data_IF_835270222297
#
_entry.id   IF_835270222297
#
_cell.length_a   1.000
_cell.length_b   1.000
_cell.length_c   1.000
_cell.angle_alpha   90.00
_cell.angle_beta   90.00
_cell.angle_gamma   90.00
#
_symmetry.space_group_name_H-M   'P 1'
#
loop_
_entity.id
_entity.type
_entity.pdbx_description
1 polymer ?
#
# COMPACT_ATOMS: atom_id res chain seq x y z
N UNK A 1 6.06 33.90 -14.96
CA UNK A 1 5.38 34.24 -13.56
C UNK A 1 5.22 33.17 -12.88
N UNK A 2 6.15 33.12 -11.57
CA UNK A 2 6.34 32.15 -10.44
C UNK A 2 5.67 31.32 -10.44
N UNK A 3 5.92 30.28 -11.55
CA UNK A 3 5.55 29.11 -10.78
C UNK A 3 5.97 28.36 -10.09
N UNK A 4 5.06 27.63 -8.80
CA UNK A 4 5.45 27.08 -7.56
C UNK A 4 6.68 26.24 -7.56
N UNK A 5 7.83 25.87 -7.68
CA UNK A 5 8.76 25.20 -7.94
C UNK A 5 8.56 24.33 -7.16
N UNK A 6 9.25 23.03 -7.30
CA UNK A 6 9.58 21.87 -6.62
C UNK A 6 9.77 22.05 -5.64
N UNK A 7 10.75 22.75 -5.34
CA UNK A 7 11.84 23.38 -3.83
C UNK A 7 10.68 24.52 -2.91
N UNK A 8 9.58 25.15 -3.21
CA UNK A 8 8.89 25.34 -2.36
C UNK A 8 7.81 25.11 -2.41
N UNK A 9 7.28 23.68 -3.04
CA UNK A 9 6.66 22.62 -2.78
C UNK A 9 6.75 21.76 -1.22
N UNK A 10 8.20 21.44 -1.54
CA UNK A 10 9.44 20.95 -0.90
C UNK A 10 9.13 21.20 0.86
N UNK A 11 9.45 22.91 0.68
CA UNK A 11 9.43 23.81 1.85
C UNK A 11 7.69 23.69 2.41
N UNK A 12 6.73 23.56 1.67
CA UNK A 12 5.65 23.61 2.62
C UNK A 12 5.02 22.50 2.99
N UNK A 13 5.64 21.23 2.12
CA UNK A 13 5.52 20.01 2.63
C UNK A 13 5.98 19.72 3.98
N UNK A 14 7.22 20.15 4.59
CA UNK A 14 7.85 20.31 5.41
C UNK A 14 7.17 21.23 6.74
N UNK A 15 6.48 22.18 6.75
CA UNK A 15 5.95 22.89 7.34
C UNK A 15 4.67 22.11 8.06
N UNK A 16 3.94 21.51 6.96
CA UNK A 16 2.72 20.70 7.19
C UNK A 16 2.95 19.39 7.68
N UNK A 17 4.20 18.93 7.59
CA UNK A 17 4.77 17.58 8.43
C UNK A 17 5.26 18.20 9.77
N UNK A 18 5.75 19.37 10.18
CA UNK A 18 5.81 19.98 11.28
C UNK A 18 4.78 20.30 12.38
N UNK A 19 3.54 20.75 11.89
CA UNK A 19 2.25 20.88 12.46
C UNK A 19 1.59 19.84 12.34
N UNK A 20 1.51 18.78 11.32
CA UNK A 20 0.18 17.88 11.92
C UNK A 20 0.86 16.73 12.10
N UNK A 21 2.53 16.34 12.13
CA UNK A 21 3.72 14.96 11.95
C UNK A 21 3.51 14.37 11.29
N UNK A 22 4.60 13.97 10.77
CA UNK A 22 5.02 13.06 9.52
C UNK A 22 3.93 11.91 10.10
N UNK A 23 3.58 11.09 11.29
CA UNK A 23 2.70 10.02 10.90
C UNK A 23 1.03 10.25 10.57
N UNK A 24 0.94 11.33 10.16
CA UNK A 24 -0.52 11.75 10.28
C UNK A 24 -1.15 11.55 8.48
N UNK A 25 0.02 12.33 7.84
CA UNK A 25 -0.45 12.11 6.25
C UNK A 25 -0.16 10.31 5.81
N UNK A 26 0.21 9.33 6.06
CA UNK A 26 0.26 8.08 5.56
C UNK A 26 -1.14 7.51 6.14
N UNK A 27 -1.44 8.12 7.47
CA UNK A 27 -2.88 7.35 7.97
C UNK A 27 -4.01 8.02 7.60
N UNK A 28 -4.08 9.19 6.94
CA UNK A 28 -4.84 10.11 6.22
C UNK A 28 -4.96 9.24 4.68
N UNK A 29 -4.00 9.32 4.06
CA UNK A 29 -3.95 8.91 2.79
C UNK A 29 -4.11 7.07 2.42
N UNK A 30 -3.92 6.38 3.49
CA UNK A 30 -4.39 5.26 3.83
C UNK A 30 -5.87 4.79 3.70
N UNK A 31 -6.79 5.83 4.55
CA UNK A 31 -8.09 5.81 4.97
C UNK A 31 -8.96 6.33 3.16
N UNK A 32 -7.79 7.29 2.63
CA UNK A 32 -8.53 8.06 1.46
C UNK A 32 -8.06 6.67 0.10
N UNK A 33 -6.99 6.71 0.44
CA UNK A 33 -6.68 5.22 -0.88
C UNK A 33 -7.70 4.23 -0.92
N UNK A 34 -8.62 3.38 0.50
CA UNK A 34 -9.33 3.01 0.33
C UNK A 34 -10.48 3.18 -0.09
N UNK A 35 -10.99 4.29 0.35
CA UNK A 35 -12.16 5.11 -0.42
C UNK A 35 -12.37 5.12 -1.84
N UNK A 36 -11.19 5.69 -2.26
CA UNK A 36 -11.16 5.79 -3.90
C UNK A 36 -10.82 4.72 -4.81
N UNK A 37 -10.16 3.87 -3.80
CA UNK A 37 -10.29 2.21 -4.29
C UNK A 37 -11.98 1.44 -4.56
N UNK A 38 -12.33 1.50 -3.59
CA UNK A 38 -13.71 1.01 -3.94
C UNK A 38 -14.79 2.05 -4.33
N UNK A 39 -14.84 3.22 -4.29
CA UNK A 39 -15.38 4.29 -5.42
C UNK A 39 -15.06 3.95 -6.60
N UNK A 40 -13.93 3.71 -7.18
CA UNK A 40 -13.53 3.34 -8.28
C UNK A 40 -14.42 2.00 -8.79
N UNK A 41 -13.96 0.85 -7.51
CA UNK A 41 -14.49 -0.92 -8.36
C UNK A 41 -16.15 -0.46 -8.44
N UNK A 42 -16.70 0.26 -7.51
CA UNK A 42 -18.32 0.27 -7.55
C UNK A 42 -18.84 1.00 -8.75
N UNK A 43 -17.94 2.38 -9.27
CA UNK A 43 -18.15 3.21 -10.53
C UNK A 43 -17.73 2.67 -11.79
N UNK A 44 -17.03 1.29 -11.52
CA UNK A 44 -16.30 0.17 -12.86
C UNK A 44 -16.74 -0.85 -13.03
N UNK A 45 -17.07 -1.73 -11.94
CA UNK A 45 -18.24 -3.19 -12.37
C UNK A 45 -19.60 -2.58 -11.85
N UNK A 46 -20.03 -3.31 -13.21
CA UNK A 46 -21.88 -3.63 -13.15
C UNK A 46 -22.12 -4.87 -12.36
N UNK A 47 -23.15 -4.58 -11.41
CA UNK A 47 -23.50 -5.58 -10.38
C UNK A 47 -23.06 -6.87 -10.73
N UNK A 48 -21.68 -7.53 -10.79
CA UNK A 48 -21.86 -8.78 -10.18
C UNK A 48 -21.61 -9.03 -8.61
N UNK A 49 -22.16 -9.63 -8.17
CA UNK A 49 -22.60 -10.09 -6.76
C UNK A 49 -21.31 -10.88 -6.40
N UNK A 50 -20.76 -10.49 -5.65
CA UNK A 50 -19.33 -10.96 -5.52
C UNK A 50 -19.30 -12.03 -4.50
N UNK A 51 -19.59 -13.13 -4.21
CA UNK A 51 -19.86 -13.42 -3.37
C UNK A 51 -18.17 -14.29 -2.66
N UNK A 52 -16.84 -13.78 -3.32
CA UNK A 52 -15.91 -14.77 -2.92
C UNK A 52 -15.51 -13.79 -1.70
N UNK A 53 -14.91 -14.49 -0.96
CA UNK A 53 -14.17 -14.05 0.20
C UNK A 53 -13.07 -14.03 -0.25
N UNK A 54 -12.63 -12.15 0.14
CA UNK A 54 -11.35 -11.89 -0.50
C UNK A 54 -10.06 -12.60 0.45
N UNK A 55 -9.73 -13.78 0.52
CA UNK A 55 -8.38 -13.99 0.91
C UNK A 55 -7.30 -13.39 0.18
N UNK A 56 -6.07 -13.04 0.39
CA UNK A 56 -5.22 -12.21 0.19
C UNK A 56 -4.90 -10.91 0.04
N UNK A 57 -4.49 -10.08 0.58
CA UNK A 57 -2.81 -9.22 0.58
C UNK A 57 -2.68 -8.64 1.48
N UNK A 58 -2.23 -9.95 2.83
CA UNK A 58 -0.84 -9.60 3.82
C UNK A 58 0.33 -10.62 3.57
N UNK A 59 0.57 -10.52 2.46
CA UNK A 59 1.99 -10.98 1.47
C UNK A 59 2.80 -10.43 1.57
N UNK A 60 3.18 -10.07 2.92
CA UNK A 60 4.70 -9.36 3.42
C UNK A 60 5.26 -9.96 4.71
N UNK A 61 5.44 -11.27 5.11
CA UNK A 61 5.50 -11.90 6.13
C UNK A 61 5.36 -13.41 5.87
N UNK A 62 6.32 -14.22 4.64
CA UNK A 62 6.44 -15.12 4.83
C UNK A 62 6.89 -15.50 3.92
N UNK A 63 8.50 -14.75 3.52
CA UNK A 63 10.08 -15.68 2.81
C UNK A 63 11.49 -16.29 2.80
N UNK A 64 10.92 -16.72 4.80
CA UNK A 64 11.92 -17.48 5.13
C UNK A 64 11.74 -19.01 5.88
N UNK A 65 10.97 -19.51 4.83
CA UNK A 65 10.61 -20.98 5.43
C UNK A 65 10.74 -22.97 4.15
N UNK A 66 11.08 -21.53 2.79
CA UNK A 66 11.14 -22.53 1.61
C UNK A 66 12.92 -22.97 1.63
N UNK A 67 13.76 -22.25 2.50
CA UNK A 67 15.01 -22.66 1.94
C UNK A 67 15.78 -24.06 2.95
N UNK A 68 14.53 -24.68 3.77
CA UNK A 68 15.45 -25.61 4.53
C UNK A 68 15.00 -27.17 4.38
N UNK A 69 13.94 -27.29 3.01
CA UNK A 69 13.81 -28.60 2.67
C UNK A 69 14.68 -29.08 1.62
N UNK A 70 14.92 -28.24 0.63
CA UNK A 70 15.82 -28.96 -0.43
C UNK A 70 16.73 -29.17 -0.02
N UNK A 71 17.75 -29.22 0.88
CA UNK A 71 19.25 -29.54 1.01
C UNK A 71 19.58 -31.20 1.75
N UNK A 72 18.22 -31.75 2.37
CA UNK A 72 18.04 -32.85 2.97
C UNK A 72 18.18 -33.74 1.76
N UNK A 73 17.22 -33.75 0.66
CA UNK A 73 16.76 -34.75 -0.10
C UNK A 73 18.15 -34.93 -1.21
N UNK A 74 19.21 -33.87 -1.67
CA UNK A 74 19.85 -34.37 -2.47
C UNK A 74 21.41 -34.64 -1.76
N UNK A 75 21.27 -35.35 -0.26
CA UNK A 75 22.23 -35.79 0.31
C UNK A 75 22.03 -37.17 0.77
N UNK A 76 21.00 -37.93 -0.25
CA UNK A 76 20.46 -39.31 0.03
C UNK A 76 20.16 -40.14 -1.37
N UNK A 77 21.01 -39.02 -2.81
CA UNK A 77 20.84 -39.87 -4.23
C UNK A 77 22.38 -40.00 -4.67
#
# INVERSE_FOLDING_TARGET
MFGIGMTELIIILVIVLVIFGANKLPEIGAGMGKAIKNFKKATTEPEEIDVTPSEEKDKEQKKDKEGQEKEEEQKKE
#
